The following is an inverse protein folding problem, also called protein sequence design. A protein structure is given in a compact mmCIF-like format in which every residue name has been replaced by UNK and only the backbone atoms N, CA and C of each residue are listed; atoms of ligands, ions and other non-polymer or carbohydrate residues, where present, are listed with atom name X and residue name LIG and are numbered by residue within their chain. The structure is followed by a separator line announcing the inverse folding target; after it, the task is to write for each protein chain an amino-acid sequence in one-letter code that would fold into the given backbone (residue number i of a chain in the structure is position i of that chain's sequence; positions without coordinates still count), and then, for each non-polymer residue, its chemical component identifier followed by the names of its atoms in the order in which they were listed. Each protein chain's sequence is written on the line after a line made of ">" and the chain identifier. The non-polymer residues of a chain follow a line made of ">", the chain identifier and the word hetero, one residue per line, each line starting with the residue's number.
data_IF_664436754950
#
_entry.id   IF_664436754950
#
_cell.length_a   1.000
_cell.length_b   1.000
_cell.length_c   1.000
_cell.angle_alpha   90.00
_cell.angle_beta   90.00
_cell.angle_gamma   90.00
#
_symmetry.space_group_name_H-M   'P 1'
#
loop_
_entity.id
_entity.type
_entity.pdbx_description
1 polymer ?
#
# COMPACT_ATOMS: atom_id res chain seq x y z
N UNK A 1 20.45 2.89 14.98
CA UNK A 1 19.62 2.86 15.38
C UNK A 1 18.81 4.23 14.95
N UNK A 2 19.50 5.24 15.45
CA UNK A 2 19.25 6.86 15.16
C UNK A 2 20.19 7.17 13.86
N UNK A 3 21.32 6.59 13.15
CA UNK A 3 21.83 6.42 12.17
C UNK A 3 20.92 5.85 11.40
N UNK A 4 20.03 4.94 11.45
CA UNK A 4 19.66 3.95 10.48
C UNK A 4 17.89 4.95 9.88
N UNK A 5 17.55 5.40 11.44
CA UNK A 5 16.28 6.32 11.27
C UNK A 5 16.57 7.70 10.63
N UNK A 6 18.12 8.58 10.31
CA UNK A 6 18.70 9.21 9.01
C UNK A 6 18.41 8.89 7.95
N UNK A 7 18.62 7.37 7.91
CA UNK A 7 19.10 6.97 6.62
C UNK A 7 17.39 6.65 5.54
N UNK A 8 16.57 6.52 6.48
CA UNK A 8 15.70 6.45 6.40
C UNK A 8 14.64 8.00 6.20
N UNK A 9 15.05 8.62 6.75
CA UNK A 9 14.71 10.16 6.40
C UNK A 9 15.11 10.72 5.31
N UNK A 10 16.47 10.03 4.97
CA UNK A 10 17.26 10.35 3.47
C UNK A 10 16.27 10.39 2.41
N UNK A 11 15.83 8.65 2.45
CA UNK A 11 15.24 8.44 1.48
C UNK A 11 13.62 8.69 1.39
N UNK A 12 13.18 9.54 1.90
CA UNK A 12 11.63 10.82 2.00
C UNK A 12 11.03 10.25 0.86
N UNK A 13 11.60 10.55 -0.07
CA UNK A 13 10.43 10.03 -2.00
C UNK A 13 10.13 8.60 -1.95
N UNK A 14 10.61 7.35 -1.30
CA UNK A 14 10.51 6.36 -1.68
C UNK A 14 8.93 5.91 -0.66
N UNK A 15 9.41 6.70 0.71
CA UNK A 15 8.23 6.61 1.58
C UNK A 15 6.97 7.12 0.97
N UNK A 16 6.84 8.58 0.10
CA UNK A 16 5.62 9.46 -0.69
C UNK A 16 5.43 8.82 -1.73
N UNK A 17 6.05 7.78 -2.15
CA UNK A 17 5.64 6.92 -3.23
C UNK A 17 5.09 5.42 -2.62
N UNK A 18 5.34 4.82 -1.69
CA UNK A 18 4.61 4.30 -0.90
C UNK A 18 3.03 4.64 -0.04
N UNK A 19 3.24 5.52 0.68
CA UNK A 19 1.78 6.40 0.93
C UNK A 19 0.82 6.82 -0.18
N UNK A 20 1.33 7.40 -1.52
CA UNK A 20 0.92 7.57 -2.88
C UNK A 20 -0.33 6.63 -2.83
N UNK A 21 0.26 4.79 -2.92
CA UNK A 21 -0.35 3.61 -3.32
C UNK A 21 -1.94 4.08 -2.63
N UNK A 22 -1.63 4.52 -1.48
CA UNK A 22 -3.11 4.23 -0.72
C UNK A 22 -3.76 5.93 -0.43
N UNK A 23 -3.49 6.60 -1.09
CA UNK A 23 -3.74 8.15 -0.97
C UNK A 23 -4.10 9.10 -1.91
N UNK A 24 -3.86 8.34 -3.03
CA UNK A 24 -3.72 9.23 -4.91
C UNK A 24 -3.60 10.32 -4.97
N UNK A 25 -3.31 11.09 -3.76
CA UNK A 25 -2.85 12.48 -4.00
C UNK A 25 -1.46 12.92 -3.52
N UNK A 26 -0.90 13.33 -4.26
CA UNK A 26 0.83 13.90 -4.06
C UNK A 26 1.04 15.15 -2.65
N UNK A 27 -0.01 15.87 -2.39
CA UNK A 27 0.86 16.42 -1.31
C UNK A 27 -0.08 15.76 -0.22
N UNK A 28 -1.18 15.17 -0.01
CA UNK A 28 -1.46 14.22 1.03
C UNK A 28 -0.55 13.13 1.12
N UNK A 29 0.12 12.33 0.31
CA UNK A 29 1.48 11.49 0.53
C UNK A 29 2.80 12.29 1.36
N UNK A 30 2.89 13.36 0.88
CA UNK A 30 4.00 14.08 1.53
C UNK A 30 3.65 14.31 3.07
N UNK A 31 2.35 14.92 3.09
CA UNK A 31 1.93 15.13 4.67
C UNK A 31 1.97 13.98 5.09
N UNK A 32 1.26 12.78 5.10
CA UNK A 32 1.43 11.52 5.48
C UNK A 32 2.80 11.04 5.84
N UNK A 33 3.79 11.49 4.89
CA UNK A 33 4.95 11.01 5.54
C UNK A 33 5.97 12.22 6.19
N UNK A 34 5.71 12.89 6.67
CA UNK A 34 5.77 14.25 7.68
C UNK A 34 5.27 13.39 8.45
N UNK A 35 4.18 13.71 9.10
CA UNK A 35 3.31 12.79 10.34
C UNK A 35 4.11 11.62 10.61
N UNK A 36 4.00 10.54 9.67
CA UNK A 36 5.04 9.26 10.10
C UNK A 36 6.19 9.48 10.68
N UNK A 37 6.83 10.42 9.88
CA UNK A 37 8.56 10.52 10.41
C UNK A 37 8.29 10.96 11.90
N UNK A 38 7.38 12.10 12.42
CA UNK A 38 6.91 12.37 13.69
C UNK A 38 6.99 11.57 14.54
N UNK A 39 6.02 10.36 14.13
CA UNK A 39 5.67 9.50 14.56
C UNK A 39 6.69 8.44 15.14
N UNK A 40 7.35 8.26 14.24
CA UNK A 40 8.63 7.69 14.42
C UNK A 40 9.48 8.28 15.26
N UNK A 41 10.03 9.35 15.21
CA UNK A 41 10.54 9.98 16.08
C UNK A 41 10.06 10.26 17.65
N UNK A 42 8.54 10.10 18.02
CA UNK A 42 8.14 10.02 19.23
C UNK A 42 8.26 8.51 20.07
N UNK A 43 8.38 7.64 18.82
CA UNK A 43 8.20 6.19 19.40
C UNK A 43 8.98 5.22 19.08
N UNK A 44 10.43 5.97 18.84
CA UNK A 44 11.93 4.84 18.54
C UNK A 44 12.20 4.24 19.81
N UNK A 45 12.03 4.57 20.72
CA UNK A 45 12.40 3.52 22.06
C UNK A 45 11.32 2.45 22.10
N UNK A 46 10.12 2.67 21.23
CA UNK A 46 9.47 1.08 21.59
C UNK A 46 9.90 0.19 20.27
N UNK A 47 10.49 0.84 19.39
CA UNK A 47 10.94 -0.50 18.26
C UNK A 47 11.88 -1.47 19.02
N UNK A 48 11.50 -2.59 19.37
CA UNK A 48 11.91 -4.15 19.48
C UNK A 48 12.92 -4.67 19.42
N UNK A 49 13.78 -4.11 18.24
CA UNK A 49 14.63 -4.82 17.24
C UNK A 49 14.42 -6.07 16.80
N UNK A 50 13.12 -6.35 16.19
CA UNK A 50 12.43 -7.46 16.18
C UNK A 50 12.34 -6.97 13.79
N UNK A 51 13.20 -7.30 13.35
CA UNK A 51 12.98 -6.61 12.15
C UNK A 51 14.48 -5.32 12.02
N UNK A 52 14.16 -5.16 10.31
CA UNK A 52 14.65 -3.88 10.08
C UNK A 52 14.28 -2.45 10.41
N UNK A 53 15.05 -1.45 10.78
CA UNK A 53 14.20 0.01 10.95
C UNK A 53 13.45 0.37 9.74
N UNK A 54 14.05 -0.02 8.93
CA UNK A 54 13.42 0.38 7.38
C UNK A 54 11.86 -0.27 7.51
N UNK A 55 11.94 -1.52 7.86
CA UNK A 55 10.58 -2.34 8.09
C UNK A 55 9.38 -1.63 8.51
N UNK A 56 10.15 -1.34 9.90
CA UNK A 56 9.57 -0.73 11.17
C UNK A 56 8.55 0.77 10.45
N UNK A 57 9.69 1.65 10.24
CA UNK A 57 9.39 2.88 9.40
C UNK A 57 8.29 3.09 8.23
N UNK A 58 8.66 1.89 7.46
CA UNK A 58 7.19 1.84 5.90
C UNK A 58 6.12 1.32 6.94
N UNK A 59 6.02 0.67 7.90
CA UNK A 59 4.80 0.04 8.75
C UNK A 59 4.19 1.27 9.33
N UNK A 60 4.79 2.42 9.70
CA UNK A 60 4.70 3.12 10.43
C UNK A 60 3.65 4.43 9.55
N UNK A 61 4.17 4.28 8.33
CA UNK A 61 3.75 5.37 6.73
C UNK A 61 2.79 4.79 6.51
N UNK A 62 2.20 3.29 6.07
CA UNK A 62 1.35 2.54 5.59
C UNK A 62 0.76 2.97 6.42
N UNK A 63 0.65 2.78 7.96
CA UNK A 63 -0.64 2.65 8.96
C UNK A 63 -0.84 4.15 8.83
N UNK A 64 -0.37 5.08 8.79
CA UNK A 64 -0.88 6.50 8.78
C UNK A 64 -1.39 7.16 7.58
N UNK A 65 -1.00 6.31 6.38
CA UNK A 65 -1.70 6.87 5.13
C UNK A 65 -3.17 6.03 4.91
N UNK A 66 -3.34 4.81 5.34
CA UNK A 66 -4.62 4.04 5.75
C UNK A 66 -5.36 4.78 7.04
N UNK A 67 -5.05 5.14 7.90
CA UNK A 67 -5.54 6.05 8.40
C UNK A 67 -6.14 7.29 8.11
N UNK A 68 -5.20 8.32 7.36
CA UNK A 68 -5.66 9.52 6.65
C UNK A 68 -6.83 9.08 5.52
N UNK A 69 -6.64 7.68 4.79
CA UNK A 69 -7.64 7.45 3.80
C UNK A 69 -8.74 7.27 4.39
N UNK A 70 -8.83 6.69 5.45
CA UNK A 70 -9.68 6.16 6.51
C UNK A 70 -10.96 7.70 6.96
N UNK A 71 -10.00 8.50 7.36
CA UNK A 71 -10.68 10.09 8.09
C UNK A 71 -11.36 10.66 6.51
N UNK A 72 -10.78 10.40 5.37
CA UNK A 72 -11.13 11.23 4.36
C UNK A 72 -12.46 10.44 3.94
N UNK A 73 -12.49 8.97 4.03
CA UNK A 73 -14.06 8.51 3.11
C UNK A 73 -14.73 8.61 4.15
N UNK A 74 -14.76 8.35 5.31
CA UNK A 74 -15.96 8.96 6.54
C UNK A 74 -16.24 9.59 6.27
N UNK A 75 -15.39 11.03 6.27
CA UNK A 75 -16.31 12.77 5.86
C UNK A 75 -17.05 12.44 4.52
N UNK A 76 -16.31 11.87 3.71
CA UNK A 76 -16.73 11.57 1.71
C UNK A 76 -18.02 10.76 1.97
N UNK A 77 -18.74 10.76 2.64
CA UNK A 77 -20.09 9.57 3.02
C UNK A 77 -21.48 10.40 2.02
N UNK A 78 -20.72 11.76 1.34
CA UNK A 78 -21.76 12.18 0.20
C UNK A 78 -20.87 13.04 -0.95
N UNK A 79 -21.22 12.12 -1.85
CA UNK A 79 -20.59 12.27 -3.47
C UNK A 79 -19.34 11.95 -3.11
N UNK A 80 -18.52 10.67 -4.34
CA UNK A 80 -18.91 10.82 -5.71
C UNK A 80 -17.83 10.16 -6.43
N UNK A 81 -18.35 9.19 -7.61
CA UNK A 81 -17.91 8.61 -8.40
C UNK A 81 -16.25 9.04 -8.78
N UNK A 82 -14.92 8.06 -9.36
CA UNK A 82 -14.11 7.94 -9.76
C UNK A 82 -13.63 8.67 -10.62
N UNK A 83 -12.23 9.42 -10.47
CA UNK A 83 -11.07 9.56 -11.75
C UNK A 83 -10.05 8.97 -11.10
N UNK A 84 -9.73 7.73 -12.09
CA UNK A 84 -8.33 7.32 -11.90
C UNK A 84 -7.18 7.79 -12.49
N UNK A 85 -6.21 8.78 -12.16
CA UNK A 85 -5.52 9.41 -12.57
C UNK A 85 -3.92 8.31 -12.34
N UNK A 86 -3.89 8.00 -13.83
CA UNK A 86 -2.74 7.06 -13.80
C UNK A 86 -1.12 7.60 -13.53
N UNK A 87 -0.40 7.45 -12.15
CA UNK A 87 0.97 7.75 -12.05
C UNK A 87 1.51 6.93 -12.95
N UNK A 88 2.24 7.19 -14.16
CA UNK A 88 3.21 6.92 -14.60
C UNK A 88 4.88 6.76 -14.47
N UNK A 89 5.24 5.80 -13.90
CA UNK A 89 6.80 5.77 -12.75
C UNK A 89 6.71 4.57 -12.93
N UNK A 90 7.36 3.77 -13.96
CA UNK A 90 7.91 2.36 -14.23
C UNK A 90 9.92 2.42 -14.18
N UNK A 91 10.17 2.57 -13.03
CA UNK A 91 11.59 2.10 -12.54
C UNK A 91 11.25 0.50 -12.96
N UNK A 92 11.74 -0.05 -14.08
CA UNK A 92 11.75 -2.09 -14.20
C UNK A 92 13.09 -2.15 -13.63
N UNK A 93 12.06 -3.24 -12.92
CA UNK A 93 13.10 -4.11 -11.83
C UNK A 93 13.03 -5.27 -12.30
N UNK A 94 13.94 -5.64 -13.38
CA UNK A 94 13.82 -7.13 -13.92
C UNK A 94 13.88 -7.94 -12.27
N UNK A 95 12.85 -8.92 -12.20
CA UNK A 95 12.80 -9.56 -11.55
C UNK A 95 12.53 -11.43 -12.85
N UNK A 96 13.76 -12.10 -11.72
CA UNK A 96 13.76 -13.43 -12.92
C UNK A 96 12.57 -14.45 -12.31
N UNK A 97 11.59 -14.24 -12.15
CA UNK A 97 10.76 -15.50 -12.64
C UNK A 97 10.50 -15.81 -13.47
N UNK A 98 10.52 -16.91 -13.87
CA UNK A 98 10.27 -17.96 -15.45
C UNK A 98 8.41 -18.27 -14.97
N UNK A 99 7.68 -18.06 -16.08
CA UNK A 99 6.64 -18.60 -16.56
C UNK A 99 5.58 -17.52 -17.50
N UNK A 100 6.37 -16.72 -17.86
CA UNK A 100 5.90 -15.42 -19.75
C UNK A 100 4.72 -14.79 -18.86
N UNK A 101 4.25 -14.61 -17.81
CA UNK A 101 3.85 -13.02 -17.18
C UNK A 101 4.51 -12.29 -16.87
N UNK A 102 4.63 -11.28 -17.95
CA UNK A 102 5.21 -9.65 -17.47
C UNK A 102 5.16 -9.47 -16.33
N UNK A 103 5.71 -8.58 -15.41
CA UNK A 103 5.37 -8.38 -14.23
C UNK A 103 4.32 -6.93 -14.73
N UNK A 104 4.63 -6.06 -15.40
CA UNK A 104 4.25 -5.29 -15.80
C UNK A 104 2.55 -5.58 -15.98
N UNK A 105 2.33 -6.50 -16.72
CA UNK A 105 0.70 -7.05 -16.60
C UNK A 105 0.09 -7.32 -15.40
N UNK A 106 0.95 -8.18 -14.31
CA UNK A 106 0.16 -8.02 -13.12
C UNK A 106 0.26 -6.83 -12.42
N UNK A 107 1.10 -5.87 -12.88
CA UNK A 107 0.65 -4.56 -12.23
C UNK A 107 -0.53 -3.86 -12.61
N UNK A 108 -0.74 -3.90 -13.76
CA UNK A 108 -1.77 -3.09 -15.01
C UNK A 108 -3.22 -4.15 -13.97
N UNK A 109 -2.94 -5.45 -14.07
CA UNK A 109 -4.10 -6.09 -13.71
C UNK A 109 -4.66 -5.82 -11.90
N UNK A 110 -3.52 -5.33 -11.24
CA UNK A 110 -3.45 -5.20 -9.55
C UNK A 110 -4.19 -3.36 -10.15
N UNK A 111 -3.80 -2.92 -10.59
CA UNK A 111 -4.51 -1.15 -11.09
C UNK A 111 -6.19 -0.94 -11.32
N UNK A 112 -6.07 -2.13 -12.35
CA UNK A 112 -7.90 -2.16 -12.56
C UNK A 112 -8.99 -2.58 -11.59
N UNK A 113 -8.03 -3.29 -10.48
CA UNK A 113 -9.38 -3.37 -9.42
C UNK A 113 -9.75 -2.21 -9.00
N UNK A 114 -11.32 -2.87 -8.38
CA UNK A 114 -11.69 -1.70 -7.66
C UNK A 114 -11.03 -1.37 -5.75
N UNK A 115 -10.97 -0.42 -5.03
CA UNK A 115 -9.98 0.04 -4.53
C UNK A 115 -10.33 -1.32 -3.08
N UNK A 116 -10.99 -1.76 -2.42
CA UNK A 116 -11.43 -2.67 -1.47
C UNK A 116 -10.12 -3.75 -1.57
N UNK A 117 -10.64 -4.32 -3.07
CA UNK A 117 -9.66 -5.52 -3.50
C UNK A 117 -8.04 -5.32 -3.32
N UNK A 118 -7.91 -4.22 -4.29
CA UNK A 118 -6.15 -3.67 -4.48
C UNK A 118 -5.87 -3.53 -2.97
N UNK A 119 -6.72 -2.47 -2.12
CA UNK A 119 -5.67 -2.50 -0.88
C UNK A 119 -5.75 -4.22 -0.35
N UNK A 120 -6.59 -5.03 -0.46
CA UNK A 120 -6.57 -6.16 0.25
C UNK A 120 -5.42 -7.23 -0.61
N UNK A 121 -5.17 -7.07 -1.63
CA UNK A 121 -3.92 -7.32 -2.85
C UNK A 121 -2.71 -7.18 -1.88
N UNK A 122 -2.55 -5.88 -2.35
CA UNK A 122 -1.46 -5.22 -1.78
C UNK A 122 -1.23 -5.20 -0.46
N UNK A 123 -1.92 -5.28 0.64
CA UNK A 123 -1.84 -5.72 2.22
C UNK A 123 -1.39 -6.86 2.40
N UNK A 124 -2.02 -7.59 2.16
CA UNK A 124 -1.59 -9.49 1.95
C UNK A 124 -0.19 -10.18 0.92
N UNK A 125 -0.35 -9.68 -0.16
CA UNK A 125 0.84 -10.19 -1.18
C UNK A 125 2.03 -8.92 -1.14
N UNK A 126 2.24 -8.10 -0.87
CA UNK A 126 3.12 -7.06 -1.25
C UNK A 126 3.80 -6.33 0.14
N UNK A 127 2.70 -5.93 1.31
CA UNK A 127 3.59 -5.96 2.40
C UNK A 127 3.12 -6.79 3.06
N UNK A 128 2.99 -7.73 3.31
CA UNK A 128 3.02 -9.14 4.04
C UNK A 128 2.53 -8.71 5.43
N UNK A 129 1.22 -8.07 5.40
CA UNK A 129 -0.12 -8.50 6.54
C UNK A 129 -0.84 -9.34 6.50
N UNK A 130 -1.20 -10.14 7.87
CA UNK A 130 -1.85 -10.87 7.51
C UNK A 130 -3.86 -10.73 8.04
N UNK A 131 -4.84 -11.27 7.75
CA UNK A 131 -6.11 -11.08 7.73
C UNK A 131 -6.43 -10.44 8.73
N UNK A 132 -6.12 -10.20 10.03
CA UNK A 132 -6.35 -9.86 11.31
C UNK A 132 -5.43 -7.98 11.12
N UNK A 133 -4.35 -7.92 10.75
CA UNK A 133 -4.32 -6.75 10.89
C UNK A 133 -4.82 -5.72 10.03
N UNK A 134 -4.85 -6.72 8.75
CA UNK A 134 -5.74 -6.24 7.47
C UNK A 134 -7.26 -5.42 7.83
N UNK A 135 -7.48 -6.54 8.92
CA UNK A 135 -9.58 -5.92 9.65
C UNK A 135 -9.20 -5.26 10.18
N UNK A 136 -8.61 -4.49 10.98
CA UNK A 136 -8.11 -3.89 11.89
C UNK A 136 -7.88 -2.57 11.37
N UNK A 137 -6.61 -2.57 10.78
CA UNK A 137 -6.47 -1.14 9.38
C UNK A 137 -7.40 -0.99 8.61
N UNK A 138 -8.24 -1.70 8.05
CA UNK A 138 -9.17 -1.27 7.17
C UNK A 138 -10.93 -0.73 7.54
N UNK A 139 -10.79 -1.27 9.20
CA UNK A 139 -12.14 -1.07 9.75
C UNK A 139 -13.29 -2.23 9.42
N UNK A 140 -12.74 -3.65 9.25
CA UNK A 140 -13.58 -4.63 8.11
C UNK A 140 -13.06 -5.72 9.08
N UNK A 141 -14.00 -6.62 8.76
CA UNK A 141 -14.27 -7.87 9.65
C UNK A 141 -12.71 -8.85 8.51
N UNK A 142 -12.64 -10.00 9.76
CA UNK A 142 -11.30 -10.17 9.14
C UNK A 142 -12.47 -11.55 7.87
N UNK A 143 -13.27 -11.74 8.28
CA UNK A 143 -13.89 -12.35 6.66
C UNK A 143 -14.26 -11.92 5.61
N UNK A 144 -14.32 -10.69 5.99
CA UNK A 144 -14.08 -9.39 5.08
C UNK A 144 -12.68 -9.19 3.93
N UNK A 145 -11.88 -9.80 5.22
CA UNK A 145 -10.50 -9.31 4.64
C UNK A 145 -10.20 -10.55 3.55
N UNK A 146 -10.64 -11.60 4.04
CA UNK A 146 -10.54 -12.96 3.48
C UNK A 146 -11.48 -12.67 1.81
N UNK A 147 -12.23 -12.30 1.88
CA UNK A 147 -13.31 -12.86 0.80
C UNK A 147 -12.90 -11.47 -0.48
N UNK A 148 -12.20 -10.20 0.55
CA UNK A 148 -11.89 -9.55 -1.18
C UNK A 148 -10.62 -9.86 -1.57
N UNK A 149 -9.70 -10.33 -0.69
CA UNK A 149 -8.33 -11.13 -1.58
C UNK A 149 -8.60 -11.70 -2.25
N UNK A 150 -9.77 -13.01 -1.86
CA UNK A 150 -9.96 -14.20 -2.96
C UNK A 150 -10.58 -13.19 -4.51
N UNK A 151 -11.37 -12.45 -4.16
CA UNK A 151 -11.67 -11.21 -5.68
C UNK A 151 -11.52 -10.76 -5.88
N UNK A 152 -10.15 -10.81 -5.66
CA UNK A 152 -8.98 -9.85 -6.22
C UNK A 152 -8.33 -10.58 -6.66
N UNK A 153 -7.85 -11.95 -6.16
CA UNK A 153 -7.11 -12.80 -7.20
C UNK A 153 -8.14 -13.46 -7.91
N UNK A 154 -8.67 -13.90 -8.27
CA UNK A 154 -9.82 -14.27 -9.39
C UNK A 154 -9.59 -13.16 -10.28
N UNK A 155 -10.06 -11.57 -10.24
CA UNK A 155 -9.99 -10.37 -11.35
C UNK A 155 -8.85 -10.81 -11.39
N UNK A 156 -7.80 -10.79 -11.34
CA UNK A 156 -6.09 -10.49 -11.54
C UNK A 156 -6.07 -11.33 -12.34
N UNK A 157 -6.34 -12.88 -12.32
CA UNK A 157 -6.26 -14.10 -13.47
C UNK A 157 -7.46 -13.71 -14.39
N UNK A 158 -8.44 -13.38 -13.94
CA UNK A 158 -8.92 -12.90 -15.30
C UNK A 158 -8.79 -11.83 -16.56
N UNK A 159 -7.98 -10.69 -15.49
CA UNK A 159 -7.83 -9.93 -16.87
C UNK A 159 -5.94 -10.18 -17.08
N UNK A 160 -5.28 -11.07 -16.81
CA UNK A 160 -4.21 -11.73 -17.55
C UNK A 160 -4.71 -12.69 -18.53
N UNK A 161 -5.80 -13.14 -18.64
CA UNK A 161 -6.66 -14.08 -19.27
C UNK A 161 -7.09 -13.50 -20.61
N UNK A 162 -7.82 -12.56 -20.36
CA UNK A 162 -8.10 -11.77 -21.15
C UNK A 162 -7.18 -11.33 -22.29
N UNK A 163 -6.12 -9.94 -21.29
CA UNK A 163 -5.10 -9.53 -21.97
C UNK A 163 -3.82 -10.28 -22.73
N UNK A 164 -4.06 -11.65 -22.65
CA UNK A 164 -3.14 -12.79 -23.10
C UNK A 164 -3.31 -13.16 -24.98
N UNK A 165 -4.90 -12.85 -24.98
CA UNK A 165 -5.62 -13.34 -26.56
C UNK A 165 -5.53 -12.29 -27.51
#
# INVERSE_FOLDING_TARGET
>A
MNNEINVCFQNHSMYVRVAYKYLKSLEDAEDCVQEAFLKVLKNKDTYNSTGSVEGWVKRIVINTAIDRYRRKTSAKVVYDTEKVNSFKGSEEVETPYGDGIPHKMVLEAIQSLSDSYKRAITLYLIEGYNHREIAGMLNISEGTSKSNLSKAKKNVIKYIHQTKK
#
